data_IF_570874059543
#
_entry.id   IF_570874059543
#
_cell.length_a   1.000
_cell.length_b   1.000
_cell.length_c   1.000
_cell.angle_alpha   90.00
_cell.angle_beta   90.00
_cell.angle_gamma   90.00
#
_symmetry.space_group_name_H-M   'P 1'
#
loop_
_entity.id
_entity.type
_entity.pdbx_description
1 polymer ?
#
# COMPACT_ATOMS: atom_id res chain seq x y z
N UNK A 1 -8.90 -16.50 -13.86
CA UNK A 1 -7.43 -16.22 -13.64
C UNK A 1 -6.32 -17.41 -14.08
N UNK A 2 -5.43 -16.45 -15.17
CA UNK A 2 -4.45 -17.62 -15.34
C UNK A 2 -3.79 -18.12 -14.65
N UNK A 3 -3.16 -17.76 -13.17
CA UNK A 3 -2.37 -18.21 -11.99
C UNK A 3 -3.33 -19.42 -10.95
N UNK A 4 -4.42 -19.75 -11.69
CA UNK A 4 -4.97 -21.08 -11.16
C UNK A 4 -4.65 -22.31 -12.63
N UNK A 5 -3.88 -22.17 -13.45
CA UNK A 5 -3.72 -22.91 -14.19
C UNK A 5 -2.54 -24.11 -14.50
N UNK A 6 -2.42 -24.57 -14.19
CA UNK A 6 -0.34 -25.61 -13.95
C UNK A 6 0.05 -24.77 -15.05
N UNK A 7 0.15 -24.74 -16.03
CA UNK A 7 0.91 -24.51 -17.29
C UNK A 7 1.53 -23.11 -17.35
N UNK A 8 0.67 -22.37 -16.25
CA UNK A 8 1.54 -20.75 -16.34
C UNK A 8 2.41 -21.12 -15.04
N UNK A 9 2.43 -22.32 -14.20
CA UNK A 9 3.54 -22.25 -13.15
C UNK A 9 4.88 -22.43 -13.85
N UNK A 10 4.57 -23.71 -14.31
CA UNK A 10 5.75 -23.95 -15.62
C UNK A 10 6.52 -22.84 -16.17
N UNK A 11 5.74 -22.30 -17.34
CA UNK A 11 5.61 -20.61 -17.96
C UNK A 11 6.84 -19.84 -16.93
N UNK A 12 6.20 -19.67 -15.60
CA UNK A 12 6.58 -18.57 -14.55
C UNK A 12 8.38 -18.90 -14.16
N UNK A 13 8.49 -20.38 -14.10
CA UNK A 13 10.01 -21.42 -13.65
C UNK A 13 10.42 -21.35 -14.98
N UNK A 14 10.15 -21.32 -15.81
CA UNK A 14 10.94 -21.04 -17.35
C UNK A 14 11.20 -19.20 -17.56
N UNK A 15 10.45 -18.54 -17.29
CA UNK A 15 11.25 -17.04 -17.19
C UNK A 15 12.02 -16.66 -16.28
N UNK A 16 11.77 -17.43 -14.88
CA UNK A 16 12.48 -17.25 -14.08
C UNK A 16 14.37 -17.85 -14.13
N UNK A 17 14.58 -18.80 -14.45
CA UNK A 17 15.71 -19.69 -15.18
C UNK A 17 16.20 -19.00 -16.15
N UNK A 18 15.55 -17.97 -16.71
CA UNK A 18 15.82 -18.02 -18.25
C UNK A 18 16.82 -16.21 -17.60
N UNK A 19 15.88 -15.77 -16.91
CA UNK A 19 16.50 -14.29 -15.97
C UNK A 19 17.41 -14.69 -14.66
N UNK A 20 17.69 -15.80 -14.29
CA UNK A 20 18.60 -16.17 -13.63
C UNK A 20 19.95 -17.06 -14.52
N UNK A 21 19.57 -17.32 -15.60
CA UNK A 21 20.95 -17.85 -16.48
C UNK A 21 21.64 -16.40 -17.06
N UNK A 22 20.74 -15.17 -17.36
CA UNK A 22 21.09 -14.22 -17.78
C UNK A 22 22.01 -13.05 -16.24
N UNK A 23 21.58 -13.32 -15.05
CA UNK A 23 22.58 -12.69 -14.08
C UNK A 23 23.91 -12.93 -14.23
N UNK A 24 24.35 -14.10 -14.50
CA UNK A 24 25.86 -14.39 -15.34
C UNK A 24 26.26 -13.37 -15.92
N UNK A 25 25.70 -13.21 -17.00
CA UNK A 25 26.04 -12.79 -18.04
C UNK A 25 26.04 -11.05 -18.04
N UNK A 26 25.79 -10.49 -16.94
CA UNK A 26 25.48 -9.00 -16.63
C UNK A 26 26.59 -8.32 -16.57
N UNK A 27 27.97 -8.26 -16.99
CA UNK A 27 28.87 -8.44 -16.94
C UNK A 27 29.35 -6.71 -15.62
N UNK A 28 30.93 -7.20 -14.66
CA UNK A 28 31.23 -7.13 -13.43
C UNK A 28 31.05 -5.14 -13.27
N UNK A 29 30.66 -4.58 -14.17
CA UNK A 29 30.09 -2.88 -13.72
C UNK A 29 28.88 -2.55 -12.78
N UNK A 30 28.05 -3.47 -12.62
CA UNK A 30 26.37 -3.67 -11.78
C UNK A 30 27.02 -4.20 -10.52
N UNK A 31 26.87 -3.22 -9.28
CA UNK A 31 26.77 -4.28 -8.36
C UNK A 31 26.69 -5.95 -8.40
N UNK A 32 27.24 -6.59 -7.85
CA UNK A 32 27.13 -8.15 -7.90
C UNK A 32 25.66 -8.27 -7.32
N UNK A 33 24.99 -7.91 -6.56
CA UNK A 33 23.96 -8.01 -5.53
C UNK A 33 22.35 -7.99 -6.59
N UNK A 34 22.84 -7.43 -7.72
CA UNK A 34 21.32 -7.26 -8.25
C UNK A 34 20.40 -8.36 -8.80
N UNK A 35 19.96 -8.66 -8.18
CA UNK A 35 18.99 -9.79 -8.30
C UNK A 35 17.61 -9.20 -9.25
N UNK A 36 17.62 -10.28 -10.70
CA UNK A 36 15.63 -9.54 -10.86
C UNK A 36 15.38 -10.69 -10.75
N UNK A 37 14.09 -10.48 -9.98
CA UNK A 37 12.79 -11.16 -10.04
C UNK A 37 11.85 -10.67 -10.82
N UNK A 38 10.90 -11.63 -10.64
CA UNK A 38 9.32 -11.26 -11.05
C UNK A 38 8.54 -10.98 -10.03
N UNK A 39 7.84 -9.97 -10.26
CA UNK A 39 6.54 -9.32 -9.59
C UNK A 39 5.00 -9.79 -10.31
N UNK A 40 4.86 -10.69 -10.15
CA UNK A 40 3.28 -10.57 -10.75
C UNK A 40 2.76 -9.86 -10.91
N UNK A 41 1.46 -8.94 -11.25
CA UNK A 41 0.56 -8.23 -10.96
C UNK A 41 -0.40 -8.86 -11.47
N UNK A 42 -1.23 -9.39 -9.94
CA UNK A 42 -2.46 -9.39 -10.44
C UNK A 42 -4.10 -9.42 -9.77
N UNK A 43 -5.01 -9.01 -10.00
CA UNK A 43 -6.01 -8.46 -9.09
C UNK A 43 -7.17 -9.72 -9.11
N UNK A 44 -7.01 -10.08 -8.48
CA UNK A 44 -7.77 -11.90 -8.11
C UNK A 44 -8.12 -11.70 -6.37
N UNK A 45 -8.94 -12.51 -6.06
CA UNK A 45 -8.80 -13.14 -4.70
C UNK A 45 -7.60 -12.98 -3.98
N UNK A 46 -7.75 -12.49 -2.34
CA UNK A 46 -5.94 -12.61 -1.52
C UNK A 46 -5.69 -13.66 -2.09
N UNK A 47 -6.40 -15.26 -1.94
CA UNK A 47 -5.88 -16.16 -2.06
C UNK A 47 -5.08 -16.55 -2.93
N UNK A 48 -5.33 -16.25 -4.42
CA UNK A 48 -4.08 -15.94 -5.55
C UNK A 48 -2.96 -15.45 -5.38
N UNK A 49 -2.90 -14.40 -4.47
CA UNK A 49 -1.83 -13.69 -4.01
C UNK A 49 -0.86 -14.62 -2.75
N UNK A 50 -1.76 -15.34 -2.13
CA UNK A 50 -0.36 -16.17 -1.20
C UNK A 50 -0.46 -17.39 -1.94
N UNK A 51 -1.01 -17.71 -2.81
CA UNK A 51 -0.48 -18.95 -3.38
C UNK A 51 0.63 -18.48 -4.50
N UNK A 52 0.43 -17.77 -5.02
CA UNK A 52 1.75 -16.85 -5.53
C UNK A 52 3.09 -16.91 -5.14
N UNK A 53 2.88 -16.26 -3.59
CA UNK A 53 4.00 -16.06 -2.78
C UNK A 53 4.25 -17.43 -1.88
N UNK A 54 3.54 -18.54 -2.05
CA UNK A 54 3.85 -19.99 -1.37
C UNK A 54 4.71 -21.00 -2.70
N UNK A 55 4.49 -20.25 -4.05
CA UNK A 55 5.89 -20.60 -5.38
C UNK A 55 7.19 -19.73 -5.02
N UNK A 56 7.32 -18.91 -4.06
CA UNK A 56 8.29 -17.74 -3.90
C UNK A 56 8.49 -16.75 -4.99
N UNK A 57 7.63 -16.51 -5.53
CA UNK A 57 7.65 -15.28 -5.89
C UNK A 57 6.85 -13.87 -5.14
N UNK A 58 7.65 -13.07 -5.04
CA UNK A 58 7.01 -11.64 -4.69
C UNK A 58 5.61 -11.16 -5.18
N UNK A 59 4.73 -10.37 -4.44
CA UNK A 59 3.59 -10.36 -4.79
C UNK A 59 2.92 -8.37 -4.40
N UNK A 60 1.72 -8.30 -5.46
CA UNK A 60 1.77 -6.73 -4.68
C UNK A 60 0.76 -6.93 -3.76
N UNK A 61 0.70 -6.55 -2.67
CA UNK A 61 -0.59 -6.15 -1.22
C UNK A 61 -1.44 -5.44 -2.24
N UNK A 62 -2.37 -6.28 -2.78
CA UNK A 62 -3.70 -5.31 -3.01
C UNK A 62 -4.96 -5.24 -2.62
N UNK A 63 -4.53 -6.17 -1.52
CA UNK A 63 -5.59 -5.96 -0.42
C UNK A 63 -5.63 -4.62 0.78
N UNK A 64 -4.44 -4.43 0.41
CA UNK A 64 -4.01 -3.28 1.94
C UNK A 64 -4.76 -1.92 1.23
N UNK A 65 -4.87 -1.77 0.36
CA UNK A 65 -5.51 -0.11 -0.18
C UNK A 65 -7.04 -0.31 0.24
N UNK A 66 -7.66 -0.98 0.40
CA UNK A 66 -9.27 -1.05 0.76
C UNK A 66 -9.25 -1.41 2.31
N UNK A 67 -8.60 -2.62 2.47
CA UNK A 67 -8.33 -2.57 4.11
C UNK A 67 -7.95 -1.64 4.97
N UNK A 68 -6.81 -0.30 4.75
CA UNK A 68 -6.77 0.36 5.21
C UNK A 68 -7.78 1.32 5.16
N UNK A 69 -8.54 1.81 3.84
CA UNK A 69 -9.69 2.35 3.93
C UNK A 69 -10.90 2.13 5.03
N UNK A 70 -11.29 1.07 4.96
CA UNK A 70 -11.80 0.05 5.74
C UNK A 70 -11.86 0.40 7.58
N UNK A 71 -10.78 0.33 7.75
CA UNK A 71 -9.98 0.52 9.00
C UNK A 71 -10.23 1.64 9.61
N UNK A 72 -10.09 2.92 8.56
CA UNK A 72 -10.23 4.38 9.02
C UNK A 72 -11.45 4.77 8.92
N UNK A 73 -12.34 4.14 7.85
CA UNK A 73 -13.94 4.77 7.95
C UNK A 73 -14.82 4.34 8.96
N UNK A 74 -14.20 2.95 9.66
CA UNK A 74 -15.05 1.90 10.82
C UNK A 74 -14.20 2.69 11.84
N UNK A 75 -13.36 3.23 11.99
CA UNK A 75 -12.72 3.72 12.94
C UNK A 75 -12.53 1.88 13.68
N UNK A 76 -11.79 0.77 12.88
CA UNK A 76 -11.99 -0.15 13.64
C UNK A 76 -10.87 -0.96 12.95
N UNK A 77 -9.78 -1.84 13.38
CA UNK A 77 -8.56 -2.39 13.69
C UNK A 77 -8.28 -3.98 12.87
N UNK A 78 -10.15 -4.33 13.22
CA UNK A 78 -9.81 -5.74 13.76
C UNK A 78 -9.62 -7.08 12.23
N UNK A 79 -9.90 -6.31 11.10
CA UNK A 79 -10.07 -6.57 9.55
C UNK A 79 -8.86 -6.60 9.60
N UNK A 80 -7.82 -5.07 9.71
CA UNK A 80 -6.69 -5.24 9.28
C UNK A 80 -5.82 -6.20 9.94
N UNK A 81 -5.55 -5.81 11.11
CA UNK A 81 -4.99 -6.91 12.26
C UNK A 81 -5.39 -8.50 11.34
N UNK A 82 -6.47 -8.77 11.16
CA UNK A 82 -6.35 -10.20 10.38
C UNK A 82 -5.54 -10.25 8.68
N UNK A 83 -5.80 -9.11 8.15
CA UNK A 83 -4.92 -9.64 7.37
C UNK A 83 -3.58 -9.63 7.73
N UNK A 84 -2.87 -8.63 8.30
CA UNK A 84 -1.53 -8.54 8.65
C UNK A 84 -1.08 -9.41 9.51
N UNK A 85 -1.96 -10.87 9.66
CA UNK A 85 -1.51 -11.93 10.38
C UNK A 85 -1.28 -13.29 9.17
N UNK A 86 -2.14 -12.91 8.15
CA UNK A 86 -2.35 -13.75 7.15
C UNK A 86 -1.46 -13.08 5.55
N UNK A 87 -1.46 -11.98 5.81
CA UNK A 87 -0.54 -11.78 4.15
C UNK A 87 0.97 -12.60 4.32
N UNK A 88 1.37 -12.17 2.79
CA UNK A 88 2.33 -12.84 2.49
C UNK A 88 3.58 -12.01 2.73
N UNK A 89 4.69 -12.54 3.56
CA UNK A 89 5.72 -11.35 3.76
C UNK A 89 6.59 -10.92 2.65
N UNK A 90 6.87 -11.74 1.42
CA UNK A 90 7.88 -11.06 0.78
C UNK A 90 6.64 -10.54 -0.43
N UNK A 91 6.49 -9.35 0.04
CA UNK A 91 5.27 -8.49 -1.05
C UNK A 91 5.53 -6.86 -1.24
N UNK A 92 5.75 -6.15 -2.09
CA UNK A 92 5.23 -4.87 -2.11
C UNK A 92 4.03 -4.41 -1.70
N UNK A 93 3.86 -3.75 -0.77
CA UNK A 93 2.99 -2.98 -0.24
C UNK A 93 2.28 -2.06 -1.16
N UNK A 94 1.38 -1.33 -1.45
CA UNK A 94 0.95 0.05 -1.81
C UNK A 94 -0.71 0.39 -1.20
N UNK A 95 -0.89 1.55 -1.65
CA UNK A 95 -2.01 1.91 -0.89
C UNK A 95 -2.84 2.99 -2.60
N UNK A 96 -2.04 2.67 -3.62
CA UNK A 96 -2.39 3.38 -4.73
C UNK A 96 -1.03 2.61 -6.04
N UNK A 97 -1.71 2.85 -7.03
CA UNK A 97 -0.86 2.88 -7.77
C UNK A 97 -1.36 3.30 -9.28
N UNK A 98 -1.05 3.09 -10.64
CA UNK A 98 -1.89 3.47 -11.37
C UNK A 98 -3.18 3.72 -12.41
N UNK A 99 -3.71 2.19 -11.35
CA UNK A 99 -5.10 1.43 -11.60
C UNK A 99 -5.73 1.64 -10.60
N UNK A 100 -7.04 1.52 -10.25
CA UNK A 100 -7.70 1.66 -9.31
C UNK A 100 -7.89 1.00 -8.22
N UNK A 101 -8.47 1.03 -7.04
CA UNK A 101 -8.05 -0.07 -5.90
C UNK A 101 -9.42 -1.33 -5.87
N UNK A 102 -8.92 -2.46 -6.52
CA UNK A 102 -9.62 -3.51 -6.20
C UNK A 102 -10.42 -4.02 -4.95
N UNK A 103 -11.70 -4.35 -5.59
CA UNK A 103 -12.65 -5.29 -4.63
C UNK A 103 -12.76 -6.42 -4.35
N UNK A 104 -12.26 -6.75 -5.32
CA UNK A 104 -12.04 -8.61 -5.54
C UNK A 104 -11.06 -8.69 -4.87
N UNK A 105 -10.47 -8.30 -4.57
CA UNK A 105 -8.79 -8.47 -3.25
C UNK A 105 -9.57 -9.09 -2.38
N UNK A 106 -10.59 -7.94 -1.51
CA UNK A 106 -10.61 -8.02 -0.30
C UNK A 106 -12.08 -8.81 0.26
N UNK A 107 -12.57 -10.27 -0.77
CA UNK A 107 -13.55 -10.84 -0.91
C UNK A 107 -13.22 -11.78 0.48
N UNK A 108 -13.99 -12.09 0.86
CA UNK A 108 -14.38 -12.88 2.09
C UNK A 108 -13.44 -12.75 3.29
N UNK A 109 -12.73 -11.33 3.27
CA UNK A 109 -11.69 -10.50 4.33
C UNK A 109 -12.69 -9.80 4.87
N UNK A 110 -13.92 -8.60 3.88
CA UNK A 110 -14.46 -8.11 4.26
C UNK A 110 -16.01 -8.63 3.98
N UNK A 111 -17.03 -8.08 5.17
CA UNK A 111 -18.41 -8.73 4.13
C UNK A 111 -18.68 -7.79 2.99
N UNK A 112 -20.13 -8.21 2.73
CA UNK A 112 -20.55 -7.32 1.50
C UNK A 112 -21.13 -5.63 1.92
N UNK A 113 -21.51 -6.02 3.07
CA UNK A 113 -22.07 -4.59 3.87
C UNK A 113 -20.62 -3.54 4.37
N UNK A 114 -19.53 -4.35 5.02
CA UNK A 114 -18.63 -3.03 5.37
C UNK A 114 -17.85 -2.93 4.20
N UNK A 115 -18.01 -3.99 2.69
CA UNK A 115 -17.23 -3.41 1.06
C UNK A 115 -18.32 -2.02 0.95
N UNK A 116 -19.32 -2.64 0.93
CA UNK A 116 -20.34 -1.25 0.23
C UNK A 116 -20.15 -0.24 0.97
N UNK A 117 -19.80 -0.56 2.50
CA UNK A 117 -19.96 1.10 3.44
C UNK A 117 -18.55 1.70 2.59
N UNK A 118 -17.41 1.09 2.34
CA UNK A 118 -15.94 1.61 1.63
C UNK A 118 -16.41 2.25 0.55
N UNK A 119 -17.39 2.03 -0.27
CA UNK A 119 -17.78 2.23 -1.98
C UNK A 119 -18.10 3.26 -1.66
N UNK A 120 -19.18 3.59 -0.67
CA UNK A 120 -20.15 4.50 -0.58
C UNK A 120 -19.11 5.69 0.12
N UNK A 121 -18.22 5.62 1.05
CA UNK A 121 -17.77 6.79 1.77
C UNK A 121 -16.66 7.16 0.59
N UNK A 122 -16.08 6.10 -0.56
CA UNK A 122 -15.33 6.76 -1.36
C UNK A 122 -15.96 7.25 -2.57
N UNK A 123 -17.21 7.43 -2.97
CA UNK A 123 -17.98 8.03 -3.99
C UNK A 123 -18.49 9.45 -2.98
N UNK A 124 -18.52 9.38 -1.80
CA UNK A 124 -19.21 10.91 -1.39
C UNK A 124 -17.65 11.36 -1.46
N UNK A 125 -16.73 10.91 -1.28
CA UNK A 125 -15.24 11.58 -1.66
C UNK A 125 -14.70 11.49 -3.17
N UNK A 126 -15.53 11.67 -4.15
CA UNK A 126 -15.74 11.49 -5.19
C UNK A 126 -15.05 10.56 -6.35
N UNK A 127 -14.76 9.48 -5.88
CA UNK A 127 -14.15 8.67 -6.73
C UNK A 127 -15.25 8.03 -7.86
N UNK A 128 -15.02 7.68 -8.91
CA UNK A 128 -15.76 6.92 -9.49
C UNK A 128 -15.54 5.20 -9.82
N UNK A 129 -16.21 4.49 -10.57
CA UNK A 129 -15.87 3.25 -10.42
C UNK A 129 -16.24 2.49 -11.71
N UNK A 130 -15.25 1.63 -11.90
CA UNK A 130 -14.98 0.56 -12.66
C UNK A 130 -15.92 -0.82 -12.57
N UNK A 131 -16.97 -1.20 -13.16
CA UNK A 131 -18.30 -2.44 -12.88
C UNK A 131 -17.87 -3.52 -13.75
N UNK A 132 -17.61 -4.58 -12.87
CA UNK A 132 -17.75 -5.60 -13.35
C UNK A 132 -19.37 -6.12 -13.86
N UNK A 133 -19.52 -6.86 -14.85
CA UNK A 133 -20.97 -7.34 -15.39
C UNK A 133 -20.92 -8.82 -16.12
N UNK A 134 -19.17 -9.19 -15.43
CA UNK A 134 -19.18 -10.82 -16.22
C UNK A 134 -19.58 -11.65 -14.95
N UNK A 135 -19.51 -11.10 -13.85
CA UNK A 135 -19.70 -12.20 -12.64
C UNK A 135 -21.02 -11.77 -11.94
N UNK A 136 -22.03 -12.46 -13.04
CA UNK A 136 -23.49 -12.46 -12.42
C UNK A 136 -23.95 -13.27 -11.00
N UNK A 137 -23.67 -13.03 -10.14
CA UNK A 137 -23.17 -12.61 -8.72
C UNK A 137 -24.21 -12.52 -8.28
N UNK A 138 -25.57 -12.95 -7.71
CA UNK A 138 -27.01 -12.86 -7.46
C UNK A 138 -27.81 -11.20 -7.44
N UNK A 139 -27.47 -11.02 -9.10
CA UNK A 139 -28.93 -9.97 -8.84
C UNK A 139 -28.33 -8.37 -9.33
N UNK A 140 -27.22 -8.55 -9.32
CA UNK A 140 -26.35 -6.86 -9.68
C UNK A 140 -24.92 -6.90 -10.42
N UNK A 141 -24.67 -5.79 -10.80
CA UNK A 141 -23.64 -4.99 -10.88
C UNK A 141 -22.51 -4.43 -9.64
N UNK A 142 -21.21 -5.27 -10.05
CA UNK A 142 -20.55 -5.32 -8.63
C UNK A 142 -19.29 -4.42 -9.15
N UNK A 143 -19.07 -3.62 -8.54
CA UNK A 143 -18.29 -2.55 -8.23
C UNK A 143 -16.13 -3.74 -8.55
N UNK A 144 -16.25 -3.36 -9.39
CA UNK A 144 -14.24 -4.16 -9.30
C UNK A 144 -13.47 -3.52 -9.12
N UNK A 145 -13.48 -2.28 -9.38
CA UNK A 145 -12.56 -0.74 -8.62
C UNK A 145 -12.82 0.55 -8.56
N UNK A 146 -12.41 0.73 -7.55
CA UNK A 146 -12.44 2.30 -6.95
C UNK A 146 -11.49 2.85 -7.96
N UNK A 147 -11.63 3.98 -8.61
CA UNK A 147 -10.85 4.76 -9.27
C UNK A 147 -11.23 6.47 -8.37
N UNK A 148 -9.82 6.42 -7.72
CA UNK A 148 -9.76 7.66 -7.13
C UNK A 148 -7.84 8.08 -6.59
N UNK A 149 -7.35 9.05 -6.48
CA UNK A 149 -6.18 9.26 -5.93
C UNK A 149 -6.22 8.89 -4.30
N UNK A 150 -5.92 8.85 -3.44
CA UNK A 150 -5.49 7.88 -2.50
C UNK A 150 -5.54 9.07 -1.47
N UNK A 151 -5.24 10.20 -1.46
CA UNK A 151 -5.32 11.13 -0.70
C UNK A 151 -7.14 12.19 -0.83
N UNK A 152 -7.11 11.67 -2.05
CA UNK A 152 -8.76 12.32 -2.27
C UNK A 152 -9.71 11.20 -1.34
N UNK A 153 -9.14 9.50 -1.17
CA UNK A 153 -9.74 8.52 -0.85
C UNK A 153 -10.15 8.48 0.62
N UNK A 154 -8.78 9.49 1.29
CA UNK A 154 -9.14 9.42 2.86
C UNK A 154 -9.38 10.87 3.59
N UNK A 155 -10.58 11.96 1.85
CA UNK A 155 -10.90 12.92 2.26
C UNK A 155 -10.33 14.10 2.45
N UNK A 156 -9.17 14.01 1.60
CA UNK A 156 -7.99 15.15 1.43
C UNK A 156 -7.63 15.47 3.20
N UNK A 157 -7.83 14.76 3.89
CA UNK A 157 -7.23 15.04 5.24
C UNK A 157 -5.70 13.76 5.51
N UNK A 158 -4.76 15.44 6.03
CA UNK A 158 -3.22 15.18 5.90
C UNK A 158 -3.33 13.98 7.11
N UNK A 159 -4.11 14.10 8.49
CA UNK A 159 -3.55 13.30 9.29
C UNK A 159 -4.27 12.26 9.05
N UNK A 160 -5.44 11.49 8.63
CA UNK A 160 -6.12 10.56 8.02
C UNK A 160 -4.78 10.19 6.86
N UNK A 161 -4.49 10.53 5.63
CA UNK A 161 -3.40 10.29 4.87
C UNK A 161 -1.85 9.76 5.65
N UNK A 162 -1.33 10.88 6.39
CA UNK A 162 -0.37 10.46 7.17
C UNK A 162 -0.67 8.98 8.16
N UNK A 163 -1.12 8.65 8.19
CA UNK A 163 -1.77 7.22 9.58
C UNK A 163 -2.03 6.28 8.87
N UNK A 164 -2.58 6.55 6.98
CA UNK A 164 -2.75 5.47 6.24
C UNK A 164 -1.31 5.27 5.48
N UNK A 165 -0.06 5.89 5.31
CA UNK A 165 1.05 5.76 4.92
C UNK A 165 1.81 5.39 6.01
N UNK A 166 1.84 5.22 7.33
CA UNK A 166 2.31 5.32 8.14
C UNK A 166 2.15 3.55 8.55
N UNK A 167 0.64 3.17 8.87
CA UNK A 167 -0.18 1.56 8.47
C UNK A 167 0.62 0.90 7.29
N UNK A 168 0.99 1.37 6.12
CA UNK A 168 1.47 0.83 5.08
C UNK A 168 2.96 0.94 5.39
N UNK A 169 3.97 1.17 5.74
CA UNK A 169 5.23 0.98 5.64
C UNK A 169 5.46 0.67 7.06
N UNK A 170 4.54 -0.03 7.88
CA UNK A 170 4.79 -1.17 9.08
C UNK A 170 4.32 -2.51 8.84
N UNK A 171 3.26 -2.41 7.53
CA UNK A 171 3.04 -3.46 6.87
C UNK A 171 4.48 -4.68 6.50
N UNK A 172 4.19 -5.73 6.66
CA UNK A 172 5.37 -6.36 6.06
C UNK A 172 5.81 -6.36 4.53
N UNK A 173 6.57 -6.52 4.02
CA UNK A 173 7.12 -6.26 2.55
C UNK A 173 7.97 -5.15 2.27
N UNK A 174 7.94 -4.58 1.09
CA UNK A 174 8.78 -3.48 0.41
C UNK A 174 7.74 -2.43 0.36
N UNK A 175 7.49 -1.15 1.09
CA UNK A 175 6.78 -0.01 0.49
C UNK A 175 6.74 0.58 -0.53
N UNK A 176 5.76 0.61 -1.59
CA UNK A 176 5.84 1.64 -2.74
C UNK A 176 4.79 2.52 -2.78
N UNK A 177 5.50 3.66 -2.84
CA UNK A 177 4.45 4.66 -3.20
C UNK A 177 4.84 5.43 -4.61
N UNK A 178 3.23 5.74 -4.96
CA UNK A 178 2.62 5.89 -6.04
C UNK A 178 3.11 7.63 -6.64
N UNK A 179 3.69 7.64 -7.35
CA UNK A 179 4.32 9.49 -7.64
C UNK A 179 2.75 10.30 -7.31
N UNK A 180 1.37 9.81 -7.70
CA UNK A 180 0.29 10.75 -7.17
C UNK A 180 0.48 11.05 -5.43
N UNK A 181 0.49 9.68 -4.63
CA UNK A 181 0.40 9.39 -3.69
C UNK A 181 1.42 10.37 -2.78
N UNK A 182 2.50 9.95 -3.42
CA UNK A 182 4.36 10.81 -2.71
C UNK A 182 3.85 12.26 -2.60
N UNK A 183 3.26 13.37 -3.98
CA UNK A 183 2.67 14.21 -3.81
C UNK A 183 1.27 14.97 -2.95
N UNK A 184 0.87 14.00 -2.42
CA UNK A 184 -0.54 14.05 -2.05
C UNK A 184 -1.59 14.69 -3.14
N UNK A 185 -1.26 14.22 -4.24
CA UNK A 185 -2.29 14.67 -5.22
C UNK A 185 -3.50 14.01 -4.87
N UNK A 186 -4.65 15.05 -5.52
CA UNK A 186 -6.01 15.44 -5.54
C UNK A 186 -6.52 14.53 -7.09
N UNK A 187 -7.82 13.99 -6.66
CA UNK A 187 -8.27 13.78 -8.10
C UNK A 187 -8.56 14.58 -9.03
N UNK A 188 -8.08 14.40 -10.12
CA UNK A 188 -8.03 15.09 -11.32
C UNK A 188 -9.28 14.84 -12.29
N UNK A 189 -10.35 15.75 -11.97
CA UNK A 189 -11.47 15.49 -12.92
C UNK A 189 -11.55 15.97 -14.41
N UNK A 190 -10.96 17.02 -14.87
CA UNK A 190 -10.65 17.57 -15.73
C UNK A 190 -9.59 16.60 -16.58
N UNK A 191 -8.66 16.27 -16.46
CA UNK A 191 -7.73 15.17 -17.32
C UNK A 191 -8.46 14.18 -17.24
N UNK A 192 -10.04 13.57 -16.61
CA UNK A 192 -10.53 12.23 -16.87
C UNK A 192 -12.16 12.44 -17.46
N UNK A 193 -12.20 14.30 -17.53
CA UNK A 193 -13.49 14.54 -18.02
C UNK A 193 -12.82 14.35 -19.94
N UNK A 194 -11.52 14.98 -19.84
CA UNK A 194 -11.27 15.72 -20.96
C UNK A 194 -10.99 14.25 -21.79
N UNK A 195 -10.37 12.99 -21.29
CA UNK A 195 -10.12 12.11 -21.97
C UNK A 195 -10.87 11.35 -21.67
N UNK A 196 -12.21 11.15 -21.45
CA UNK A 196 -13.23 9.78 -21.24
C UNK A 196 -12.61 8.82 -20.72
N UNK A 197 -11.66 8.66 -20.05
CA UNK A 197 -11.00 7.47 -19.34
C UNK A 197 -10.89 7.58 -17.96
N UNK A 198 -11.99 6.96 -17.12
CA UNK A 198 -12.21 6.88 -16.10
C UNK A 198 -11.07 6.67 -14.66
N UNK A 199 -10.10 6.07 -15.30
CA UNK A 199 -8.52 6.05 -14.51
C UNK A 199 -7.36 7.01 -14.37
N UNK A 200 -8.03 8.14 -15.44
CA UNK A 200 -7.23 9.09 -15.45
C UNK A 200 -7.44 10.28 -14.11
N UNK A 201 -8.41 10.07 -13.46
CA UNK A 201 -8.99 10.82 -12.50
C UNK A 201 -7.71 10.44 -11.02
N UNK A 202 -7.02 9.52 -11.40
CA UNK A 202 -5.53 9.39 -10.70
C UNK A 202 -4.57 8.97 -10.98
N UNK A 203 -4.10 10.09 -12.59
CA UNK A 203 -3.02 9.99 -13.21
C UNK A 203 -2.65 11.45 -13.77
N UNK A 204 -2.90 12.24 -12.50
CA UNK A 204 -2.56 13.45 -13.37
C UNK A 204 -0.62 14.15 -13.43
N UNK A 205 -0.51 14.83 -15.08
CA UNK A 205 0.66 14.58 -15.14
C UNK A 205 1.00 16.28 -14.95
N UNK A 206 2.10 16.32 -13.79
CA UNK A 206 2.61 17.16 -13.24
C UNK A 206 3.88 17.74 -13.86
N UNK A 207 3.69 19.34 -14.02
CA UNK A 207 4.73 19.81 -14.60
C UNK A 207 6.01 20.32 -13.38
N UNK A 208 7.16 20.85 -13.85
CA UNK A 208 7.99 20.94 -12.97
C UNK A 208 7.67 21.89 -12.05
N UNK A 209 7.20 22.91 -12.06
CA UNK A 209 6.34 24.05 -11.41
C UNK A 209 5.77 23.39 -10.33
N UNK A 210 4.71 22.76 -10.56
CA UNK A 210 3.53 21.86 -9.84
C UNK A 210 4.37 20.81 -8.84
N UNK A 211 5.62 20.02 -9.20
CA UNK A 211 6.08 19.63 -8.58
C UNK A 211 7.19 20.16 -7.05
N UNK A 212 7.43 21.23 -7.85
CA UNK A 212 8.39 22.31 -6.82
C UNK A 212 7.77 23.17 -5.60
N UNK A 213 5.98 23.06 -6.37
CA UNK A 213 5.73 23.70 -5.36
C UNK A 213 4.86 22.54 -4.27
N UNK A 214 4.43 21.89 -4.81
CA UNK A 214 3.76 20.58 -4.22
C UNK A 214 4.53 19.53 -2.78
N UNK A 215 6.11 19.37 -3.40
CA UNK A 215 6.96 18.64 -2.26
C UNK A 215 7.18 19.93 -1.10
N UNK A 216 6.86 21.42 -1.13
CA UNK A 216 6.86 21.98 0.17
C UNK A 216 5.21 22.20 0.77
N UNK A 217 4.42 21.24 0.23
CA UNK A 217 3.37 20.76 0.96
C UNK A 217 3.53 20.64 2.54
N UNK A 218 2.90 20.21 3.71
CA UNK A 218 3.83 19.90 5.20
C UNK A 218 3.49 18.63 4.96
N UNK A 219 2.11 18.31 4.36
CA UNK A 219 2.01 16.56 4.34
C UNK A 219 2.76 15.78 3.66
N UNK A 220 3.78 16.28 2.53
CA UNK A 220 4.51 15.42 1.60
C UNK A 220 5.64 15.80 2.28
N UNK A 221 5.75 16.84 3.10
CA UNK A 221 7.33 16.52 3.61
C UNK A 221 7.52 15.69 5.18
N UNK A 222 6.31 15.46 5.93
CA UNK A 222 5.73 14.49 6.57
C UNK A 222 6.19 13.10 6.52
N UNK A 223 5.30 12.78 4.96
CA UNK A 223 5.53 11.68 4.36
C UNK A 223 6.67 10.92 4.08
N UNK A 224 7.91 12.32 3.46
CA UNK A 224 9.43 12.08 3.06
C UNK A 224 10.06 11.48 4.48
N UNK A 225 9.95 12.03 5.84
CA UNK A 225 10.19 11.88 6.68
C UNK A 225 9.54 10.14 7.24
N UNK A 226 8.70 9.73 7.21
CA UNK A 226 8.22 8.59 7.06
C UNK A 226 8.60 7.50 6.49
N UNK A 227 8.98 7.73 4.98
CA UNK A 227 10.23 7.15 3.99
C UNK A 227 11.56 7.15 4.75
N UNK A 228 11.97 8.45 4.74
CA UNK A 228 13.02 8.38 5.40
C UNK A 228 13.42 7.03 6.36
N UNK A 229 12.82 7.23 7.63
CA UNK A 229 12.48 6.56 8.62
C UNK A 229 12.48 4.61 8.24
N UNK A 230 11.53 4.64 7.45
CA UNK A 230 11.36 3.50 6.57
C UNK A 230 12.46 2.92 6.35
N UNK A 231 13.36 3.67 5.38
CA UNK A 231 14.41 3.00 4.39
C UNK A 231 15.75 3.22 5.34
N UNK A 232 16.14 4.29 6.40
CA UNK A 232 17.44 3.83 7.29
C UNK A 232 17.21 3.45 8.48
N UNK A 233 16.17 2.59 8.91
CA UNK A 233 16.21 2.20 10.05
C UNK A 233 16.04 0.35 10.13
N UNK A 234 16.79 -0.41 10.11
CA UNK A 234 16.80 -1.66 10.00
C UNK A 234 16.07 -2.62 10.64
N UNK A 235 14.90 -2.13 11.64
CA UNK A 235 14.51 -3.12 12.14
C UNK A 235 13.72 -3.97 11.17
N UNK A 236 12.91 -3.33 9.94
CA UNK A 236 11.63 -3.97 9.06
C UNK A 236 12.63 -5.45 8.47
N UNK A 237 13.87 -5.68 8.58
CA UNK A 237 14.41 -7.10 8.18
C UNK A 237 13.80 -8.17 9.06
N UNK A 238 13.17 -7.82 10.32
CA UNK A 238 13.23 -8.35 11.54
C UNK A 238 11.40 -9.30 11.47
N UNK A 239 11.03 -9.18 12.72
CA UNK A 239 9.66 -9.91 12.82
C UNK A 239 8.79 -8.81 13.70
N UNK A 240 7.33 -8.73 13.02
CA UNK A 240 6.55 -8.30 13.21
C UNK A 240 5.63 -8.74 14.15
N UNK A 241 5.11 -7.77 14.85
CA UNK A 241 4.13 -8.39 16.26
C UNK A 241 2.69 -7.47 16.16
N UNK A 242 1.48 -7.80 16.72
CA UNK A 242 0.63 -7.67 16.88
C UNK A 242 -0.22 -7.55 18.41
N UNK A 243 0.82 -6.30 18.96
CA UNK A 243 0.36 -6.58 20.27
C UNK A 243 -1.27 -6.53 20.49
N UNK A 244 -2.07 -6.82 21.41
CA UNK A 244 -3.63 -6.68 21.83
C UNK A 244 -4.01 -5.50 21.94
N UNK A 245 -5.46 -4.95 21.56
CA UNK A 245 -5.12 -3.12 21.49
C UNK A 245 -6.93 -3.33 21.71
N UNK A 246 -7.57 -2.17 21.76
CA UNK A 246 -9.02 -2.59 21.41
C UNK A 246 -9.45 -2.56 19.81
N UNK A 247 -10.28 -2.16 19.80
CA UNK A 247 -10.32 -2.61 17.95
C UNK A 247 -10.30 -0.86 17.77
N UNK A 248 -10.66 0.19 18.07
CA UNK A 248 -10.40 1.64 17.88
C UNK A 248 -8.92 2.12 17.72
N UNK A 249 -7.93 1.05 18.04
CA UNK A 249 -6.28 1.37 18.16
C UNK A 249 -6.13 -0.42 17.00
N UNK A 250 -4.46 0.69 16.90
CA UNK A 250 -3.89 -0.25 16.00
C UNK A 250 -2.70 -0.30 16.66
N UNK A 251 -1.88 -1.27 17.30
CA UNK A 251 -0.85 -1.26 17.32
C UNK A 251 0.26 -2.52 16.52
N UNK A 252 1.20 -1.51 16.14
CA UNK A 252 2.78 -2.77 15.05
C UNK A 252 3.59 -2.41 15.75
N UNK A 253 4.41 -3.53 16.36
CA UNK A 253 6.02 -3.61 16.41
C UNK A 253 6.66 -4.36 15.45
N UNK A 254 7.90 -3.73 15.35
CA UNK A 254 9.15 -4.81 14.20
C UNK A 254 9.88 -4.71 15.53
N UNK A 255 10.92 -5.55 15.42
CA UNK A 255 11.88 -6.36 16.56
C UNK A 255 12.84 -6.70 15.39
N UNK A 256 14.55 -6.35 15.31
CA UNK A 256 15.41 -7.04 14.94
C UNK A 256 16.56 -6.76 15.75
N UNK A 257 17.43 -7.33 15.78
CA UNK A 257 18.72 -7.48 16.56
C UNK A 257 18.64 -6.88 17.98
N UNK A 258 17.84 -6.51 18.71
CA UNK A 258 17.67 -5.28 19.60
C UNK A 258 17.28 -4.47 19.11
N UNK A 259 16.82 -4.21 18.22
CA UNK A 259 16.35 -2.79 17.87
C UNK A 259 14.44 -2.96 17.59
N UNK A 260 14.00 -2.00 18.33
CA UNK A 260 12.51 -1.78 18.16
C UNK A 260 11.88 -0.90 17.55
N UNK A 261 10.96 -0.76 16.47
CA UNK A 261 9.64 0.67 15.97
C UNK A 261 8.67 -0.43 16.46
N UNK A 262 7.87 1.01 16.73
CA UNK A 262 6.53 0.90 17.20
C UNK A 262 5.26 1.74 16.56
N UNK A 263 4.85 1.10 15.86
CA UNK A 263 3.52 2.35 15.71
C UNK A 263 2.12 2.53 16.53
N UNK A 264 1.65 3.11 17.49
CA UNK A 264 0.63 3.14 17.97
C UNK A 264 -0.43 4.43 17.53
N UNK A 265 -1.97 3.65 16.70
CA UNK A 265 -2.43 5.34 16.29
C UNK A 265 -4.27 4.86 17.01
N UNK A 266 -4.47 5.92 17.30
CA UNK A 266 -5.75 6.05 17.38
C UNK A 266 -6.91 6.36 16.15
N UNK A 267 -7.54 5.38 15.74
CA UNK A 267 -8.37 5.31 14.46
C UNK A 267 -9.43 6.18 14.93
N UNK A 268 -9.67 6.27 16.03
CA UNK A 268 -10.98 7.45 15.91
C UNK A 268 -10.55 9.02 15.85
N UNK A 269 -9.25 8.99 16.62
CA UNK A 269 -9.02 10.54 16.44
C UNK A 269 -7.80 10.82 14.86
N UNK A 270 -7.90 9.91 14.48
CA UNK A 270 -7.17 9.58 13.38
C UNK A 270 -5.32 10.16 13.88
N UNK A 271 -5.08 9.68 15.04
CA UNK A 271 -3.82 10.12 15.47
C UNK A 271 -3.04 9.04 15.19
N UNK A 272 -1.45 9.26 15.45
CA UNK A 272 -0.54 8.10 15.33
C UNK A 272 0.96 8.81 16.32
N UNK A 273 1.41 7.49 16.71
CA UNK A 273 2.89 7.93 17.16
C UNK A 273 3.87 6.57 16.56
N UNK A 274 5.21 7.00 15.53
CA UNK A 274 6.29 6.16 16.12
C UNK A 274 7.30 6.42 16.49
N UNK A 275 6.99 5.30 17.47
CA UNK A 275 9.10 5.04 18.80
C UNK A 275 9.56 4.40 18.31
N UNK A 276 10.60 4.41 18.74
CA UNK A 276 11.80 3.43 18.52
C UNK A 276 13.35 3.48 19.47
N UNK A 277 13.81 2.56 19.46
CA UNK A 277 15.27 2.72 20.15
C UNK A 277 16.13 3.00 18.95
N UNK A 278 16.59 4.50 19.75
CA UNK A 278 17.86 4.96 19.11
C UNK A 278 19.44 4.24 19.73
N UNK A 279 20.41 4.50 18.89
CA UNK A 279 21.78 3.79 19.08
C UNK A 279 22.18 3.59 20.25
N UNK A 280 21.30 4.42 21.40
CA UNK A 280 22.31 4.12 22.71
C UNK A 280 21.36 3.10 23.46
N UNK A 281 19.96 2.46 22.63
CA UNK A 281 18.86 1.59 23.47
C UNK A 281 18.08 2.56 23.91
N UNK A 282 18.00 4.02 23.98
CA UNK A 282 16.85 4.57 24.34
C UNK A 282 15.47 4.98 23.46
N UNK A 283 14.51 4.78 23.98
CA UNK A 283 13.31 5.04 23.49
C UNK A 283 13.27 6.20 22.97
N UNK A 284 12.95 6.80 22.05
CA UNK A 284 13.12 8.03 21.14
C UNK A 284 11.84 7.75 20.05
N UNK A 285 11.09 9.02 19.84
CA UNK A 285 9.92 9.40 19.21
C UNK A 285 10.09 9.61 17.35
N UNK A 286 9.92 9.23 16.75
CA UNK A 286 9.71 9.99 15.31
C UNK A 286 9.51 11.53 15.28
N UNK A 287 9.87 12.47 14.98
CA UNK A 287 9.35 13.83 14.97
C UNK A 287 9.15 14.02 13.56
N UNK A 288 7.71 13.81 13.20
CA UNK A 288 7.67 14.25 11.30
C UNK A 288 7.45 15.85 11.54
N UNK A 289 7.07 16.58 12.30
CA UNK A 289 7.33 18.19 12.13
C UNK A 289 8.69 18.77 12.02
N UNK A 290 9.66 17.90 12.00
CA UNK A 290 10.96 18.40 11.85
C UNK A 290 10.93 18.86 10.17
N UNK A 291 11.95 20.16 10.07
CA UNK A 291 11.65 20.17 8.70
C UNK A 291 13.18 19.17 7.64
N UNK A 292 12.27 18.85 7.10
CA UNK A 292 12.65 17.39 5.91
C UNK A 292 13.60 18.62 4.62
N UNK A 293 14.62 17.79 4.70
CA UNK A 293 15.77 18.61 3.93
C UNK A 293 15.78 17.77 2.71
N UNK A 294 15.49 18.33 1.33
CA UNK A 294 15.96 16.91 0.13
C UNK A 294 17.20 17.24 -0.55
N UNK A 295 17.98 17.50 0.11
CA UNK A 295 19.43 17.67 0.10
C UNK A 295 20.30 16.54 1.37
N UNK A 296 19.70 16.01 1.75
CA UNK A 296 20.30 15.16 2.95
C UNK A 296 19.75 13.45 2.60
#
# INVERSE_FOLDING_TARGET
CFFIEPEMWDMMKRVQGILDEKKVSMDATVSMDATVSMLPEIHDHYTVQQKIADHGYAVYDFVLPVMVLHTLYSASSRRLRHWLTICPKDQHTTLDTHDGLGTVDVEDLLSEEELQAVIDRTEEYGANFKWDYSRKALGGKRVYQINCSYYSAVGEDDDSYLLSRAIQFFTPGVPQVYYMGLLAGENDYELMERTQYDRNISRHNYTVEEIETLVQKPVVKRLCRLMQFRNAYPVFDGEMSLPETDDSRLCIVWSCQGLEARLDADLQEKTFAVTYLDKTGKTDKLRLEEDFNWNE
#
